data_IF_115888430174
#
_entry.id   IF_115888430174
#
_cell.length_a   1.000
_cell.length_b   1.000
_cell.length_c   1.000
_cell.angle_alpha   90.00
_cell.angle_beta   90.00
_cell.angle_gamma   90.00
#
_symmetry.space_group_name_H-M   'P 1'
#
loop_
_entity.id
_entity.type
_entity.pdbx_description
1 polymer ?
#
# COMPACT_ATOMS: atom_id res chain seq x y z
N UNK A 1 49.27 -41.17 -46.64
CA UNK A 1 48.87 -41.55 -45.29
C UNK A 1 47.69 -40.07 -45.01
N UNK A 2 46.52 -39.75 -45.47
CA UNK A 2 45.41 -38.96 -46.14
C UNK A 2 44.65 -38.85 -44.26
N UNK A 3 45.52 -37.76 -44.11
CA UNK A 3 44.82 -37.55 -42.22
C UNK A 3 44.43 -36.38 -42.05
N UNK A 4 44.39 -35.68 -43.55
CA UNK A 4 43.64 -34.02 -43.47
C UNK A 4 42.30 -33.93 -44.06
N UNK A 5 42.35 -35.12 -45.40
CA UNK A 5 40.33 -35.12 -45.72
C UNK A 5 39.40 -35.58 -44.84
N UNK A 6 39.69 -35.62 -43.47
CA UNK A 6 38.85 -36.09 -42.51
C UNK A 6 38.45 -35.22 -41.74
N UNK A 7 38.89 -33.89 -41.49
CA UNK A 7 38.42 -32.75 -40.54
C UNK A 7 37.65 -31.87 -41.83
N UNK A 8 38.33 -32.06 -42.59
CA UNK A 8 37.11 -30.82 -43.63
C UNK A 8 35.60 -31.13 -43.39
N UNK A 9 35.20 -32.51 -43.56
CA UNK A 9 33.33 -32.08 -43.23
C UNK A 9 33.13 -32.18 -41.82
N UNK A 10 33.38 -32.39 -40.96
CA UNK A 10 33.26 -32.15 -39.33
C UNK A 10 33.54 -30.30 -39.46
N UNK A 11 34.08 -30.05 -39.52
CA UNK A 11 34.37 -28.12 -39.67
C UNK A 11 33.41 -27.40 -40.31
N UNK A 12 32.69 -28.03 -41.48
CA UNK A 12 31.29 -27.92 -42.01
C UNK A 12 30.02 -28.14 -41.35
N UNK A 13 30.25 -29.20 -41.01
CA UNK A 13 29.04 -29.80 -39.81
C UNK A 13 28.82 -29.04 -38.82
N UNK A 14 29.97 -28.40 -38.16
CA UNK A 14 30.30 -27.54 -36.76
C UNK A 14 29.96 -25.83 -37.33
N UNK A 15 29.89 -25.60 -38.30
CA UNK A 15 29.74 -23.98 -39.16
C UNK A 15 28.11 -24.24 -39.40
N UNK A 16 27.48 -25.30 -39.91
CA UNK A 16 26.01 -25.38 -40.40
C UNK A 16 25.21 -25.41 -38.72
N UNK A 17 25.51 -25.98 -37.60
CA UNK A 17 25.03 -26.43 -36.47
C UNK A 17 25.06 -24.73 -36.11
N UNK A 18 26.58 -24.05 -35.82
CA UNK A 18 26.50 -23.16 -34.61
C UNK A 18 25.57 -21.60 -36.14
N UNK A 19 25.48 -21.84 -37.08
CA UNK A 19 24.45 -21.19 -38.09
C UNK A 19 23.28 -21.42 -37.58
N UNK A 20 22.91 -22.53 -37.63
CA UNK A 20 21.18 -22.78 -37.53
C UNK A 20 21.14 -22.48 -35.59
N UNK A 21 22.34 -22.95 -35.01
CA UNK A 21 21.80 -22.33 -33.36
C UNK A 21 21.75 -21.03 -33.12
N UNK A 22 22.45 -19.56 -33.99
CA UNK A 22 22.10 -18.81 -33.88
C UNK A 22 21.16 -18.13 -35.43
N UNK A 23 20.59 -18.66 -36.15
CA UNK A 23 19.51 -18.68 -36.84
C UNK A 23 17.98 -18.84 -35.98
N UNK A 24 18.16 -20.00 -34.84
CA UNK A 24 16.89 -20.41 -33.89
C UNK A 24 17.30 -19.53 -32.70
N UNK A 25 18.81 -19.10 -32.26
CA UNK A 25 19.05 -18.29 -31.64
C UNK A 25 18.19 -16.91 -30.83
N UNK A 26 18.24 -16.61 -32.19
CA UNK A 26 17.23 -14.95 -32.57
C UNK A 26 16.04 -14.55 -32.59
N UNK A 27 15.57 -16.02 -32.41
CA UNK A 27 13.95 -15.75 -31.98
C UNK A 27 13.28 -15.97 -30.59
N UNK A 28 14.60 -15.69 -29.52
CA UNK A 28 14.11 -15.27 -28.48
C UNK A 28 14.49 -14.07 -27.85
N UNK A 29 13.52 -13.08 -28.63
CA UNK A 29 13.13 -11.54 -28.34
C UNK A 29 12.00 -11.32 -27.55
N UNK A 30 12.26 -11.37 -26.27
CA UNK A 30 11.50 -9.97 -25.10
C UNK A 30 10.12 -9.86 -25.50
N UNK A 31 9.88 -11.47 -25.06
CA UNK A 31 8.23 -10.92 -24.58
C UNK A 31 8.30 -11.03 -22.74
N UNK A 32 9.37 -9.51 -22.29
CA UNK A 32 8.86 -8.86 -21.38
C UNK A 32 7.36 -8.60 -21.02
N UNK A 33 6.16 -9.54 -20.67
CA UNK A 33 4.93 -9.06 -20.51
C UNK A 33 5.38 -7.45 -19.64
N UNK A 34 4.30 -6.75 -20.13
CA UNK A 34 4.05 -5.77 -19.99
C UNK A 34 3.47 -4.97 -18.66
N UNK A 35 4.00 -4.93 -17.42
CA UNK A 35 3.55 -4.84 -16.05
C UNK A 35 1.84 -4.26 -16.33
N UNK A 36 0.96 -4.80 -15.94
CA UNK A 36 -0.28 -4.03 -15.35
C UNK A 36 -0.35 -2.97 -14.86
N UNK A 37 -0.49 -1.79 -15.12
CA UNK A 37 -0.76 -0.41 -15.19
C UNK A 37 -2.04 -0.27 -13.75
N UNK A 38 -1.57 -0.89 -12.48
CA UNK A 38 -2.07 -0.92 -11.67
C UNK A 38 -3.08 0.12 -11.23
N UNK A 39 -2.05 1.38 -11.17
CA UNK A 39 -2.44 2.90 -10.69
C UNK A 39 -3.73 3.21 -11.71
N UNK A 40 -3.89 3.05 -13.33
CA UNK A 40 -5.12 3.88 -13.78
C UNK A 40 -5.93 2.43 -13.92
N UNK A 41 -5.54 1.30 -13.44
CA UNK A 41 -6.92 0.33 -12.91
C UNK A 41 -7.23 0.77 -12.09
N UNK A 42 -6.91 0.87 -10.76
CA UNK A 42 -7.41 1.56 -9.76
C UNK A 42 -8.44 2.36 -9.51
N UNK A 43 -8.08 3.80 -10.38
CA UNK A 43 -8.80 4.75 -10.65
C UNK A 43 -10.10 4.89 -11.23
N UNK A 44 -9.79 4.21 -12.47
CA UNK A 44 -10.62 3.42 -13.60
C UNK A 44 -12.46 2.55 -12.33
N UNK A 45 -11.76 1.69 -12.00
CA UNK A 45 -12.17 0.94 -11.05
C UNK A 45 -12.64 1.19 -9.95
N UNK A 46 -12.63 2.26 -9.31
CA UNK A 46 -12.54 3.27 -8.46
C UNK A 46 -12.09 2.24 -6.89
N UNK A 47 -10.99 1.49 -6.93
CA UNK A 47 -10.92 0.07 -6.43
C UNK A 47 -9.72 0.03 -5.36
N UNK A 48 -9.72 0.58 -4.39
CA UNK A 48 -8.41 1.48 -3.30
C UNK A 48 -7.68 -0.27 -3.27
N UNK A 49 -8.10 -1.57 -3.02
CA UNK A 49 -6.91 -2.71 -2.86
C UNK A 49 -6.10 -2.66 -4.14
N UNK A 50 -6.58 -2.31 -5.43
CA UNK A 50 -5.25 -2.34 -6.68
C UNK A 50 -4.33 -1.57 -5.83
N UNK A 51 -4.26 -0.34 -5.35
CA UNK A 51 -3.47 0.70 -5.20
C UNK A 51 -2.23 -0.50 -4.39
N UNK A 52 -2.55 -1.67 -3.40
CA UNK A 52 -1.61 -2.00 -2.65
C UNK A 52 -0.54 -2.74 -3.59
N UNK A 53 -1.43 -2.96 -5.00
CA UNK A 53 0.31 -3.51 -6.00
C UNK A 53 1.15 -2.86 -6.48
N UNK A 54 0.71 -1.67 -6.29
CA UNK A 54 2.11 -0.27 -6.32
C UNK A 54 3.01 -0.84 -5.27
N UNK A 55 4.09 -1.18 -5.65
CA UNK A 55 5.65 -1.00 -4.96
C UNK A 55 6.10 0.46 -4.40
N UNK A 56 5.98 1.72 -5.72
CA UNK A 56 6.39 2.96 -5.16
C UNK A 56 5.51 3.45 -4.13
N UNK A 57 5.82 4.09 -3.12
CA UNK A 57 5.38 4.67 -2.18
C UNK A 57 4.74 5.56 -2.22
N UNK A 58 5.36 6.65 -3.04
CA UNK A 58 4.72 7.88 -3.25
C UNK A 58 3.43 7.37 -4.52
N UNK A 59 3.59 6.99 -5.06
CA UNK A 59 2.99 6.36 -6.11
C UNK A 59 1.36 5.89 -5.85
N UNK A 60 2.07 4.91 -4.44
CA UNK A 60 0.54 3.87 -3.96
C UNK A 60 0.23 5.37 -3.09
N UNK A 61 0.46 6.16 -2.53
CA UNK A 61 -0.13 7.39 -1.54
C UNK A 61 -1.11 8.35 -2.93
N UNK A 62 -0.35 8.75 -3.85
CA UNK A 62 -1.30 9.50 -5.39
C UNK A 62 -2.04 8.47 -5.54
N UNK A 63 -2.01 7.04 -5.90
CA UNK A 63 -3.54 6.38 -6.34
C UNK A 63 -4.43 6.33 -5.53
N UNK A 64 -3.89 5.77 -4.18
CA UNK A 64 -5.42 5.72 -3.15
C UNK A 64 -6.00 7.28 -2.85
N UNK A 65 -5.08 8.73 -3.09
CA UNK A 65 -5.87 9.92 -2.91
C UNK A 65 -6.36 9.83 -4.36
N UNK A 66 -5.86 9.47 -5.66
CA UNK A 66 -6.86 10.10 -6.71
C UNK A 66 -7.77 9.14 -6.95
N UNK A 67 -7.92 8.17 -6.18
CA UNK A 67 -9.42 6.82 -6.14
C UNK A 67 -10.43 7.57 -5.35
N UNK A 68 -9.95 7.82 -4.46
CA UNK A 68 -10.96 8.94 -3.36
C UNK A 68 -11.02 10.08 -4.06
N UNK A 69 -11.05 10.88 -4.76
CA UNK A 69 -11.36 11.81 -6.02
C UNK A 69 -12.70 11.71 -6.68
N UNK A 70 -12.58 10.63 -7.23
CA UNK A 70 -13.32 9.79 -7.90
C UNK A 70 -14.07 8.99 -7.13
N UNK A 71 -14.54 8.65 -6.41
CA UNK A 71 -15.55 8.21 -5.00
C UNK A 71 -16.24 8.82 -4.79
N UNK A 72 -17.45 9.53 -5.43
CA UNK A 72 -18.61 10.34 -5.13
C UNK A 72 -19.09 9.33 -3.93
N UNK A 73 -19.60 8.67 -3.94
CA UNK A 73 -20.07 7.37 -3.13
C UNK A 73 -19.66 6.63 -1.78
N UNK A 74 -19.67 7.08 -1.05
CA UNK A 74 -18.82 5.57 0.44
C UNK A 74 -19.88 4.43 0.04
N UNK A 75 -21.16 4.17 -0.65
CA UNK A 75 -21.79 2.89 -1.23
C UNK A 75 -20.81 1.86 -1.96
N UNK A 76 -19.96 2.50 -2.46
CA UNK A 76 -19.18 1.24 -3.60
C UNK A 76 -18.11 0.94 -2.23
N UNK A 77 -17.77 1.57 -0.88
CA UNK A 77 -17.53 0.09 -0.30
C UNK A 77 -18.41 -1.02 0.23
N UNK A 78 -19.32 -0.82 0.31
CA UNK A 78 -20.48 -1.42 0.68
C UNK A 78 -20.87 -3.01 0.13
N UNK A 79 -20.22 -2.76 -1.84
CA UNK A 79 -20.47 -4.10 -1.90
C UNK A 79 -18.73 -5.12 -2.02
N UNK A 80 -17.82 -4.29 -0.75
CA UNK A 80 -16.60 -5.09 -0.73
C UNK A 80 -16.33 -6.30 0.26
N UNK A 81 -15.77 -7.27 0.30
CA UNK A 81 -15.88 -8.01 1.49
C UNK A 81 -15.09 -7.11 2.72
N UNK A 82 -16.05 -7.69 3.68
CA UNK A 82 -15.48 -7.23 5.28
C UNK A 82 -13.98 -6.35 5.31
N UNK A 83 -12.83 -7.33 4.85
CA UNK A 83 -11.12 -6.58 5.00
C UNK A 83 -11.34 -5.47 4.16
N UNK A 84 -11.64 -5.61 3.11
CA UNK A 84 -11.61 -4.77 1.49
C UNK A 84 -12.28 -3.20 2.00
N UNK A 85 -13.77 -3.64 2.82
CA UNK A 85 -14.76 -2.36 2.67
C UNK A 85 -14.14 -1.51 4.24
N UNK A 86 -13.71 -2.29 5.10
CA UNK A 86 -13.07 -1.45 6.57
C UNK A 86 -12.16 -0.81 5.70
N UNK A 87 -10.76 -1.39 5.30
CA UNK A 87 -9.94 -0.72 4.35
C UNK A 87 -10.50 0.56 3.77
N UNK A 88 -11.61 0.43 2.67
CA UNK A 88 -12.26 1.10 2.05
C UNK A 88 -12.58 2.53 2.49
N UNK A 89 -13.43 2.08 3.96
CA UNK A 89 -14.00 3.25 5.04
C UNK A 89 -12.52 3.85 5.37
N UNK A 90 -11.60 3.37 5.81
CA UNK A 90 -10.93 4.21 6.46
C UNK A 90 -9.81 4.90 5.75
N UNK A 91 -9.73 4.84 4.20
CA UNK A 91 -8.62 5.46 3.57
C UNK A 91 -9.53 6.57 3.17
N UNK A 92 -11.29 6.75 2.39
CA UNK A 92 -11.89 7.65 2.68
C UNK A 92 -11.80 8.68 4.00
N UNK A 93 -12.00 8.02 5.16
CA UNK A 93 -11.99 8.82 6.29
C UNK A 93 -10.89 9.62 6.62
N UNK A 94 -9.31 9.07 6.08
CA UNK A 94 -8.29 9.74 6.49
C UNK A 94 -7.78 10.40 5.42
N UNK A 95 -8.41 10.58 4.09
CA UNK A 95 -8.22 11.60 3.12
C UNK A 95 -9.37 12.84 3.07
N UNK A 96 -10.13 12.34 3.74
CA UNK A 96 -11.52 13.32 3.60
C UNK A 96 -11.84 14.03 4.99
N UNK A 97 -10.81 13.63 5.89
CA UNK A 97 -11.07 14.23 7.65
C UNK A 97 -12.26 13.57 8.06
N UNK A 98 -13.55 13.14 7.37
CA UNK A 98 -14.66 12.67 8.12
C UNK A 98 -14.98 11.37 8.47
N UNK A 99 -14.60 11.83 9.94
CA UNK A 99 -14.63 11.34 11.32
C UNK A 99 -16.17 10.17 10.97
N UNK A 100 -17.15 10.31 10.32
CA UNK A 100 -18.79 9.48 10.53
C UNK A 100 -18.49 9.08 9.71
N UNK A 101 -17.57 8.78 8.86
CA UNK A 101 -17.30 7.67 7.70
C UNK A 101 -16.82 6.26 8.70
N UNK A 102 -16.08 6.35 9.86
CA UNK A 102 -15.15 5.37 10.86
C UNK A 102 -16.14 4.78 11.39
N UNK A 103 -17.54 5.33 11.83
CA UNK A 103 -18.83 4.74 12.18
C UNK A 103 -19.42 3.42 11.25
N UNK A 104 -18.98 3.63 9.79
CA UNK A 104 -19.62 3.03 9.32
C UNK A 104 -19.02 1.59 9.13
N UNK A 105 -18.03 1.60 10.10
CA UNK A 105 -17.18 -0.12 10.17
C UNK A 105 -17.37 -1.01 11.23
N UNK A 106 -18.39 -1.83 11.14
CA UNK A 106 -19.48 -2.58 12.06
C UNK A 106 -18.58 -3.45 13.15
N UNK A 107 -17.19 -3.58 12.76
CA UNK A 107 -16.20 -4.28 13.60
C UNK A 107 -15.82 -2.99 14.61
N UNK A 108 -16.16 -3.95 15.88
CA UNK A 108 -16.40 -2.32 16.80
C UNK A 108 -14.79 -2.43 17.40
N UNK A 109 -14.07 -3.34 17.70
CA UNK A 109 -12.79 -2.99 18.57
C UNK A 109 -10.96 -2.39 17.78
N UNK A 110 -10.79 -3.06 16.87
CA UNK A 110 -9.84 -2.88 15.89
C UNK A 110 -10.14 -2.09 14.38
N UNK A 111 -10.57 -2.63 13.81
CA UNK A 111 -11.11 -1.06 12.22
C UNK A 111 -11.50 -0.37 12.89
N UNK A 112 -12.36 0.01 13.56
CA UNK A 112 -12.92 1.62 13.59
C UNK A 112 -11.91 2.39 14.50
N UNK A 113 -11.49 1.20 15.61
CA UNK A 113 -10.54 2.57 16.41
C UNK A 113 -9.15 2.70 15.34
N UNK A 114 -8.93 1.45 14.19
CA UNK A 114 -7.55 2.01 13.68
C UNK A 114 -7.75 2.89 12.75
N UNK A 115 -9.00 3.17 12.02
CA UNK A 115 -9.87 4.65 11.24
C UNK A 115 -9.99 5.47 11.80
N UNK A 116 -10.19 5.94 13.23
CA UNK A 116 -10.11 7.27 14.26
C UNK A 116 -8.56 7.48 14.37
N UNK A 117 -7.57 6.43 14.77
CA UNK A 117 -6.57 6.69 15.18
C UNK A 117 -5.88 7.62 13.45
N UNK A 118 -5.99 7.14 12.24
CA UNK A 118 -5.24 7.26 11.44
C UNK A 118 -5.94 8.83 10.73
N UNK A 119 -7.32 9.25 11.36
CA UNK A 119 -7.60 10.09 11.07
C UNK A 119 -6.94 11.53 12.13
N UNK A 120 -6.99 11.14 13.20
CA UNK A 120 -6.50 11.66 14.53
C UNK A 120 -5.51 12.17 14.14
N UNK A 121 -4.13 11.46 13.27
CA UNK A 121 -2.57 11.61 12.79
C UNK A 121 -2.65 12.65 11.51
N UNK A 122 -3.59 12.03 11.12
CA UNK A 122 -3.27 13.09 9.34
C UNK A 122 -3.92 14.91 9.65
N UNK A 123 -5.09 14.39 10.97
CA UNK A 123 -5.82 16.24 10.92
C UNK A 123 -4.75 16.66 12.17
N UNK A 124 -3.67 15.43 12.75
CA UNK A 124 -3.38 16.36 14.02
C UNK A 124 -4.26 16.76 15.59
N UNK A 125 -5.65 16.04 15.36
CA UNK A 125 -6.61 16.48 16.58
C UNK A 125 -6.64 15.08 16.99
N UNK A 126 -5.82 15.76 17.96
CA UNK A 126 -5.96 14.13 19.43
C UNK A 126 -7.09 13.91 19.85
N UNK A 127 -8.44 15.16 20.03
CA UNK A 127 -9.76 15.27 20.28
C UNK A 127 -10.04 13.68 19.68
N UNK A 128 -10.07 13.46 18.69
CA UNK A 128 -10.43 12.01 17.25
C UNK A 128 -10.22 11.18 18.20
N UNK A 129 -9.24 10.55 19.03
CA UNK A 129 -8.23 9.97 19.80
C UNK A 129 -9.30 9.43 21.47
N UNK A 130 -9.93 10.31 21.72
CA UNK A 130 -11.72 10.08 22.47
C UNK A 130 -12.32 9.17 21.93
N UNK A 131 -12.49 8.85 20.94
CA UNK A 131 -13.96 7.86 20.61
C UNK A 131 -13.18 6.32 20.10
N UNK A 132 -11.54 6.27 20.00
CA UNK A 132 -10.86 5.23 20.43
C UNK A 132 -11.48 4.40 21.73
N UNK A 133 -11.67 2.75 21.75
CA UNK A 133 -12.19 2.61 22.33
C UNK A 133 -11.52 1.52 23.39
N UNK A 134 -10.39 0.80 22.37
CA UNK A 134 -9.27 -0.01 22.79
C UNK A 134 -8.28 1.14 23.52
N UNK A 135 -8.05 1.05 24.72
CA UNK A 135 -7.22 1.83 25.43
C UNK A 135 -5.38 1.58 24.88
N UNK A 136 -5.47 0.51 24.68
CA UNK A 136 -3.93 0.47 23.74
C UNK A 136 -3.61 1.38 22.48
N UNK A 137 -4.38 1.04 21.26
CA UNK A 137 -5.09 2.57 20.28
C UNK A 137 -4.91 3.43 20.75
N UNK A 138 -5.95 3.86 21.67
CA UNK A 138 -6.14 5.32 21.98
C UNK A 138 -5.42 5.92 22.63
N UNK A 139 -4.04 5.21 23.64
CA UNK A 139 -2.47 5.54 23.73
C UNK A 139 -1.63 6.01 22.99
N UNK A 140 -1.78 5.18 21.89
CA UNK A 140 -0.57 5.17 20.81
C UNK A 140 -1.08 6.31 20.02
N UNK A 141 -2.48 6.45 19.79
CA UNK A 141 -3.21 7.82 19.07
C UNK A 141 -2.66 8.68 19.29
N UNK A 142 -2.82 9.25 21.27
CA UNK A 142 -2.06 10.01 21.44
C UNK A 142 -1.01 10.08 21.36
N UNK A 143 0.11 9.58 21.64
CA UNK A 143 1.55 9.27 21.26
C UNK A 143 2.12 10.04 20.03
N UNK A 144 1.19 9.17 18.84
CA UNK A 144 1.37 9.37 17.29
C UNK A 144 1.19 11.08 17.00
N UNK A 145 -0.02 11.84 17.57
CA UNK A 145 -0.60 13.05 17.42
C UNK A 145 0.70 13.53 17.89
N UNK A 146 0.92 13.21 19.28
CA UNK A 146 2.50 14.29 19.62
C UNK A 146 3.12 14.44 19.15
N UNK A 147 3.68 13.64 18.37
CA UNK A 147 4.92 13.73 17.44
C UNK A 147 4.64 14.09 16.38
N UNK A 148 3.80 13.79 15.72
CA UNK A 148 3.17 14.81 14.69
C UNK A 148 3.47 15.92 14.46
N UNK A 149 2.30 16.47 15.60
CA UNK A 149 1.84 18.14 15.95
C UNK A 149 3.02 18.36 16.94
N UNK A 150 4.48 17.64 17.00
CA UNK A 150 5.41 17.96 18.56
C UNK A 150 5.10 19.16 19.19
N UNK A 151 4.22 18.46 19.57
CA UNK A 151 3.05 18.76 21.25
C UNK A 151 3.32 17.95 22.21
N UNK A 152 4.05 17.83 22.68
CA UNK A 152 4.19 17.15 23.77
C UNK A 152 3.33 16.83 25.40
N UNK A 153 2.61 18.54 25.23
CA UNK A 153 1.41 18.25 26.27
C UNK A 153 0.31 17.63 25.75
N UNK A 154 0.38 16.89 24.88
CA UNK A 154 -0.87 15.94 24.24
C UNK A 154 -0.14 14.44 25.13
N UNK A 155 0.93 14.26 25.53
CA UNK A 155 1.29 12.71 26.25
C UNK A 155 -0.06 12.63 27.62
N UNK A 156 0.07 13.75 28.31
CA UNK A 156 -0.41 13.60 29.52
C UNK A 156 -2.16 13.15 29.24
N UNK A 157 -2.36 12.80 28.04
CA UNK A 157 -3.63 12.15 27.81
C UNK A 157 -3.52 10.80 27.89
N UNK A 158 -2.19 10.49 28.00
CA UNK A 158 -1.74 8.55 27.63
C UNK A 158 -1.54 8.33 29.28
N UNK A 159 -2.87 7.25 29.33
CA UNK A 159 -2.99 6.49 30.81
C UNK A 159 -1.75 5.86 31.05
N UNK A 160 -1.55 5.26 30.11
CA UNK A 160 0.06 4.13 30.56
C UNK A 160 0.62 5.54 30.46
N UNK A 161 1.40 5.05 31.89
CA UNK A 161 2.74 5.43 32.70
C UNK A 161 4.07 5.73 32.11
N UNK A 162 3.97 4.14 31.52
CA UNK A 162 5.73 4.26 31.01
C UNK A 162 5.02 4.61 29.24
N UNK A 163 4.17 4.78 28.72
CA UNK A 163 3.84 5.07 27.63
C UNK A 163 4.40 6.99 27.50
N UNK A 164 3.34 7.13 28.56
CA UNK A 164 3.46 8.57 29.12
C UNK A 164 4.62 9.25 29.36
N UNK A 165 5.60 8.39 30.29
CA UNK A 165 7.13 8.84 30.54
C UNK A 165 7.85 8.80 29.47
N UNK A 166 7.84 7.71 28.63
CA UNK A 166 8.25 7.59 27.22
C UNK A 166 8.14 9.13 26.20
N UNK A 167 7.15 9.24 25.79
CA UNK A 167 6.26 10.13 25.23
C UNK A 167 6.84 11.82 25.60
N UNK A 168 6.80 11.86 27.06
CA UNK A 168 7.52 13.27 27.50
C UNK A 168 8.99 13.01 27.14
N UNK A 169 9.82 12.20 27.32
CA UNK A 169 11.46 12.65 27.23
C UNK A 169 11.51 12.80 25.71
N UNK A 170 10.61 12.86 24.74
CA UNK A 170 10.78 12.82 23.17
C UNK A 170 11.04 14.46 23.26
N UNK A 171 10.50 16.14 24.25
CA UNK A 171 10.86 16.71 23.72
C UNK A 171 11.98 17.65 23.72
#
# INVERSE_FOLDING_TARGET
MNMERRFFPIFVVIVIVAILIILYGHNIGNNAEKKPDYYSIAVETKNLSICEKIQDRNKKDACRKDVVRVIDDTSVCDEMDDEERNYCYTEIAEVTGNISICNKILDEQNSRDLCYRKVAITEGNYLICNKIVNRLCRNYCYLDVAKVKKNYTICDNIEDENLRNSCLRAT
#
